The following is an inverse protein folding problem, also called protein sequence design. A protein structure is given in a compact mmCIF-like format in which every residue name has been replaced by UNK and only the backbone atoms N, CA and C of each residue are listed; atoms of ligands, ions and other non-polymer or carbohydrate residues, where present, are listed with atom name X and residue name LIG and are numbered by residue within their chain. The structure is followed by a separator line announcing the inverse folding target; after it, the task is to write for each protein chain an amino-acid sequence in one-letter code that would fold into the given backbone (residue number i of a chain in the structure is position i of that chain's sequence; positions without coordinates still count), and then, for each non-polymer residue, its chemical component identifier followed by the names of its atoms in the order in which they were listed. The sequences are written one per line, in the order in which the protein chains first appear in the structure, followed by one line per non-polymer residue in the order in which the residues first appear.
data_IF_902304334278
#
_entry.id   IF_902304334278
#
_cell.length_a   1.000
_cell.length_b   1.000
_cell.length_c   1.000
_cell.angle_alpha   90.00
_cell.angle_beta   90.00
_cell.angle_gamma   90.00
#
_symmetry.space_group_name_H-M   'P 1'
#
loop_
_entity.id
_entity.type
_entity.pdbx_description
1 polymer ?
#
# COMPACT_ATOMS: atom_id res chain seq x y z
N UNK A 1 -7.71 -13.41 -4.65
CA UNK A 1 -7.64 -12.25 -5.90
C UNK A 1 -6.75 -11.54 -5.50
N UNK A 2 -6.34 -10.48 -6.65
CA UNK A 2 -5.74 -9.37 -6.74
C UNK A 2 -6.01 -8.13 -6.75
N UNK A 3 -5.19 -7.03 -6.64
CA UNK A 3 -5.63 -5.52 -6.96
C UNK A 3 -4.15 -4.87 -7.75
N UNK A 4 -4.33 -4.22 -8.22
CA UNK A 4 -3.34 -3.01 -8.18
C UNK A 4 -4.07 -1.81 -7.74
N UNK A 5 -2.46 -1.38 -7.01
CA UNK A 5 -2.86 0.34 -5.77
C UNK A 5 -1.64 1.04 -6.82
N UNK A 6 -1.92 2.42 -6.66
CA UNK A 6 -0.72 3.30 -6.99
C UNK A 6 -0.28 4.13 -6.02
N UNK A 7 0.72 3.70 -5.79
CA UNK A 7 1.46 4.89 -4.21
C UNK A 7 2.83 5.47 -4.59
N UNK A 8 3.51 6.47 -4.32
CA UNK A 8 4.42 7.14 -4.36
C UNK A 8 4.79 7.12 -5.82
N UNK A 9 4.15 7.58 -6.73
CA UNK A 9 4.12 6.91 -8.50
C UNK A 9 4.58 6.13 -8.80
N UNK A 10 4.37 4.64 -7.74
CA UNK A 10 4.79 3.58 -8.79
C UNK A 10 3.45 2.30 -8.56
N UNK A 11 3.33 1.47 -9.10
CA UNK A 11 2.34 0.44 -9.39
C UNK A 11 2.45 -0.46 -8.43
N UNK A 12 1.69 -0.87 -7.66
CA UNK A 12 1.92 -2.49 -6.72
C UNK A 12 0.93 -3.26 -6.94
N UNK A 13 1.17 -4.58 -7.07
CA UNK A 13 -0.04 -5.73 -7.06
C UNK A 13 0.20 -6.06 -5.95
N UNK A 14 -0.82 -6.36 -5.34
CA UNK A 14 -1.80 -6.94 -3.84
C UNK A 14 -1.97 -7.89 -3.83
N UNK A 15 -2.65 -8.59 -2.87
CA UNK A 15 -3.41 -9.19 -2.44
C UNK A 15 -3.53 -9.62 -0.82
N UNK A 16 -5.20 -9.65 -0.70
CA UNK A 16 -5.18 -9.90 0.83
C UNK A 16 -4.05 -10.49 1.72
N UNK A 17 -3.40 -9.90 2.68
CA UNK A 17 -2.65 -10.04 3.62
C UNK A 17 -0.94 -9.75 3.12
N UNK A 18 -0.70 -9.51 2.26
CA UNK A 18 0.41 -8.95 1.81
C UNK A 18 1.34 -8.18 2.46
N UNK A 19 2.29 -8.26 2.80
CA UNK A 19 3.40 -6.90 3.04
C UNK A 19 4.74 -6.17 2.49
N UNK A 20 4.48 -5.16 2.29
CA UNK A 20 5.16 -4.56 1.12
C UNK A 20 5.86 -3.72 1.76
N UNK A 21 6.75 -3.09 1.23
CA UNK A 21 7.65 -1.89 1.45
C UNK A 21 7.41 -0.60 0.13
N UNK A 22 6.80 0.37 0.70
CA UNK A 22 6.18 0.86 -0.19
C UNK A 22 7.45 2.90 0.70
N UNK A 23 6.97 3.81 -0.48
CA UNK A 23 7.66 4.95 -0.09
C UNK A 23 6.60 5.54 1.25
N UNK A 24 7.23 6.25 2.31
CA UNK A 24 6.72 7.23 3.34
C UNK A 24 5.41 7.79 3.06
N UNK A 25 4.72 7.26 4.36
CA UNK A 25 3.60 7.55 4.03
C UNK A 25 3.45 8.88 4.96
N UNK A 26 2.24 9.69 5.07
CA UNK A 26 2.19 11.07 6.15
C UNK A 26 0.85 10.31 6.88
N UNK A 27 1.45 9.21 7.47
CA UNK A 27 0.00 8.11 8.35
C UNK A 27 0.82 7.41 9.81
N UNK A 28 0.32 7.89 11.09
CA UNK A 28 0.80 7.22 12.23
C UNK A 28 0.83 5.66 11.91
N UNK A 29 2.04 4.86 13.19
CA UNK A 29 1.94 3.56 12.59
C UNK A 29 0.44 2.98 13.37
N UNK A 30 0.67 2.20 12.42
CA UNK A 30 -0.87 1.28 13.04
C UNK A 30 -1.92 1.79 12.11
N UNK A 31 -1.99 2.86 11.87
CA UNK A 31 -2.98 3.66 10.76
C UNK A 31 -3.90 2.88 10.04
N UNK A 32 -4.92 2.93 9.63
CA UNK A 32 -5.69 2.50 8.04
C UNK A 32 -5.41 3.29 7.37
N UNK A 33 -4.58 3.09 6.37
CA UNK A 33 -5.14 4.31 5.38
C UNK A 33 -5.61 3.51 3.64
N UNK A 34 -6.80 4.53 3.41
CA UNK A 34 -7.00 3.89 1.93
C UNK A 34 -6.29 4.36 0.50
N UNK A 35 -6.86 3.86 -0.28
CA UNK A 35 -5.83 3.82 -1.75
C UNK A 35 -6.83 3.39 -2.89
#
# INVERSE_FOLDING_TARGET
MYAIIETGGKQYRVSEGDILFIEKLNAEADSTVEF
#
